data_IF_188748238529
#
_entry.id   IF_188748238529
#
_cell.length_a   1.000
_cell.length_b   1.000
_cell.length_c   1.000
_cell.angle_alpha   90.00
_cell.angle_beta   90.00
_cell.angle_gamma   90.00
#
_symmetry.space_group_name_H-M   'P 1'
#
loop_
_entity.id
_entity.type
_entity.pdbx_description
1 polymer ?
#
# COMPACT_ATOMS: atom_id res chain seq x y z
N UNK A 1 -9.64 -2.26 -9.13
CA UNK A 1 -8.95 -2.62 -8.25
C UNK A 1 -8.17 -3.61 -8.90
N UNK A 2 -6.85 -3.52 -9.33
CA UNK A 2 -5.85 -4.59 -10.44
C UNK A 2 -5.15 -5.26 -9.94
N UNK A 3 -4.62 -6.47 -9.88
CA UNK A 3 -3.31 -7.20 -8.93
C UNK A 3 -2.40 -7.44 -10.07
N UNK A 4 -1.34 -7.00 -10.45
CA UNK A 4 0.23 -7.43 -11.00
C UNK A 4 1.16 -7.65 -10.37
N UNK A 5 1.59 -9.24 -10.56
CA UNK A 5 2.81 -9.68 -10.19
C UNK A 5 3.88 -10.11 -11.55
N UNK A 6 4.81 -9.00 -11.36
CA UNK A 6 5.88 -8.68 -12.50
C UNK A 6 6.59 -10.01 -12.48
N UNK A 7 7.27 -10.90 -11.44
CA UNK A 7 7.59 -11.92 -11.43
C UNK A 7 7.10 -13.20 -12.57
N UNK A 8 5.89 -12.99 -12.25
CA UNK A 8 4.57 -14.05 -13.17
C UNK A 8 4.96 -13.72 -14.71
N UNK A 9 5.27 -12.88 -15.43
CA UNK A 9 4.88 -12.60 -16.84
C UNK A 9 6.58 -12.18 -17.24
N UNK A 10 7.52 -12.05 -16.55
CA UNK A 10 9.00 -11.53 -16.80
C UNK A 10 9.70 -13.30 -16.60
N UNK A 11 10.50 -13.59 -17.85
CA UNK A 11 10.83 -14.78 -18.10
C UNK A 11 12.49 -14.16 -17.64
N UNK A 12 12.77 -13.48 -17.52
CA UNK A 12 14.37 -13.39 -17.15
C UNK A 12 14.65 -13.60 -15.44
N UNK A 13 15.14 -14.84 -15.28
CA UNK A 13 15.81 -14.29 -13.61
C UNK A 13 16.49 -13.32 -13.52
N UNK A 14 17.62 -12.80 -14.04
CA UNK A 14 18.18 -11.95 -13.77
C UNK A 14 17.72 -10.46 -13.59
N UNK A 15 16.48 -10.08 -14.27
CA UNK A 15 16.09 -9.15 -14.45
C UNK A 15 15.10 -8.88 -13.19
N UNK A 16 14.35 -10.15 -12.71
CA UNK A 16 13.61 -10.38 -11.79
C UNK A 16 14.16 -10.11 -10.20
N UNK A 17 15.49 -10.74 -10.35
CA UNK A 17 16.22 -10.23 -8.76
C UNK A 17 16.74 -8.88 -9.31
N UNK A 18 17.57 -7.80 -10.34
CA UNK A 18 18.18 -7.14 -10.22
C UNK A 18 17.23 -6.22 -9.95
N UNK A 19 15.30 -6.03 -10.12
CA UNK A 19 14.40 -5.13 -9.77
C UNK A 19 13.82 -5.26 -8.67
N UNK A 20 14.35 -6.51 -7.87
CA UNK A 20 13.59 -7.32 -6.77
C UNK A 20 12.10 -7.58 -7.02
N UNK A 21 11.91 -8.33 -8.03
CA UNK A 21 10.57 -8.52 -8.07
C UNK A 21 10.16 -9.74 -7.32
N UNK A 22 10.92 -10.22 -6.87
CA UNK A 22 11.01 -11.77 -6.18
C UNK A 22 9.71 -11.49 -5.02
N UNK A 23 8.56 -12.23 -5.46
CA UNK A 23 7.60 -12.19 -4.32
C UNK A 23 6.84 -10.89 -4.51
N UNK A 24 7.12 -9.78 -5.57
CA UNK A 24 6.33 -8.47 -5.30
C UNK A 24 4.61 -9.07 -5.98
N UNK A 25 3.94 -8.49 -4.94
CA UNK A 25 2.41 -8.18 -5.46
C UNK A 25 2.13 -6.72 -5.66
N UNK A 26 2.26 -5.76 -6.60
CA UNK A 26 1.62 -4.47 -6.85
C UNK A 26 0.01 -4.45 -6.78
N UNK A 27 -0.41 -3.94 -6.27
CA UNK A 27 -2.20 -3.78 -5.39
C UNK A 27 -2.24 -2.37 -6.41
N UNK A 28 -2.58 -2.08 -7.61
CA UNK A 28 -3.30 -1.13 -8.35
C UNK A 28 -4.67 -0.76 -7.99
N UNK A 29 -4.95 0.95 -7.08
CA UNK A 29 -5.77 1.06 -7.16
C UNK A 29 -6.49 2.74 -8.55
N UNK A 30 -7.04 1.64 -9.16
CA UNK A 30 -7.21 2.50 -10.11
C UNK A 30 -8.05 3.91 -10.13
N UNK A 31 -9.33 3.32 -9.02
CA UNK A 31 -10.25 4.14 -9.02
C UNK A 31 -10.66 4.44 -7.50
N UNK A 32 -10.62 4.82 -6.64
CA UNK A 32 -11.29 5.46 -5.18
C UNK A 32 -11.87 6.67 -5.35
N UNK A 33 -13.54 6.13 -4.69
CA UNK A 33 -14.70 7.13 -4.56
C UNK A 33 -14.31 8.27 -4.23
N UNK A 34 -13.57 8.14 -2.49
CA UNK A 34 -13.11 9.34 -1.81
C UNK A 34 -11.88 9.30 -1.27
N UNK A 35 -11.10 9.32 -2.24
CA UNK A 35 -9.62 9.73 -1.96
C UNK A 35 -8.18 9.06 -3.27
N UNK A 36 -7.31 9.29 -2.93
CA UNK A 36 -5.97 8.74 -3.98
C UNK A 36 -6.15 6.95 -4.56
N UNK A 37 -5.78 7.58 -5.56
CA UNK A 37 -5.55 5.94 -6.60
C UNK A 37 -3.83 6.20 -5.97
N UNK A 38 -3.43 4.71 -6.43
CA UNK A 38 -2.19 4.49 -6.45
C UNK A 38 -1.72 3.41 -6.40
N UNK A 39 -0.60 2.76 -6.66
CA UNK A 39 -0.07 1.50 -6.29
C UNK A 39 0.60 1.03 -5.08
N UNK A 40 0.42 -0.12 -4.62
CA UNK A 40 0.84 -0.62 -3.05
C UNK A 40 1.44 -1.94 -3.27
N UNK A 41 2.95 -2.26 -2.69
CA UNK A 41 3.75 -2.90 -3.01
C UNK A 41 3.73 -4.00 -1.92
N UNK A 42 2.95 -4.99 -2.03
CA UNK A 42 2.88 -6.55 -1.11
C UNK A 42 3.91 -7.54 -1.16
N UNK A 43 3.69 -8.03 -0.47
CA UNK A 43 4.91 -9.45 -0.61
C UNK A 43 3.64 -10.30 -0.49
N UNK A 44 3.73 -10.97 -1.37
CA UNK A 44 3.30 -12.48 -2.27
C UNK A 44 4.27 -14.17 -1.71
N UNK A 45 3.62 -14.61 -1.12
CA UNK A 45 3.45 -15.82 -0.40
C UNK A 45 2.68 -17.10 -1.38
N UNK A 46 3.33 -17.19 -2.29
CA UNK A 46 2.74 -18.59 -3.16
C UNK A 46 1.79 -19.69 -2.19
N UNK A 47 2.92 -20.37 -1.73
CA UNK A 47 2.45 -21.71 -0.57
C UNK A 47 1.35 -21.45 -0.02
N UNK A 48 0.67 -20.51 0.33
CA UNK A 48 -0.13 -20.20 1.19
C UNK A 48 -0.98 -18.72 0.28
N UNK A 49 -0.80 -18.98 -0.64
CA UNK A 49 -1.77 -17.48 -1.42
C UNK A 49 -2.11 -16.37 -0.74
N UNK A 50 -1.10 -15.91 0.28
CA UNK A 50 -0.97 -14.87 0.90
C UNK A 50 -0.44 -13.30 0.87
N UNK A 51 -1.24 -12.41 1.69
CA UNK A 51 -0.21 -11.28 1.00
C UNK A 51 0.18 -10.90 2.35
N UNK A 52 1.20 -9.64 2.39
CA UNK A 52 2.27 -9.82 3.96
C UNK A 52 2.65 -8.51 3.26
N UNK A 53 2.62 -7.54 4.50
CA UNK A 53 3.03 -6.21 4.75
C UNK A 53 4.70 -6.37 3.68
N UNK A 54 5.15 -5.41 2.63
CA UNK A 54 6.28 -5.39 2.23
C UNK A 54 7.13 -4.45 3.34
N UNK A 55 7.97 -5.13 3.97
CA UNK A 55 9.18 -4.29 4.53
C UNK A 55 10.06 -3.48 3.97
N UNK A 56 9.49 -1.88 4.87
CA UNK A 56 10.34 -1.44 3.78
C UNK A 56 11.18 -0.37 4.94
N UNK A 57 12.48 -0.32 4.70
CA UNK A 57 13.47 0.02 5.29
C UNK A 57 13.53 1.74 5.36
N UNK A 58 12.13 2.37 5.80
CA UNK A 58 12.03 3.45 6.30
C UNK A 58 11.34 3.65 7.64
N UNK A 59 12.27 4.28 8.51
CA UNK A 59 12.06 4.70 9.84
C UNK A 59 10.49 5.32 9.88
N UNK A 60 9.38 4.55 9.93
CA UNK A 60 7.70 5.30 10.05
C UNK A 60 7.98 4.87 11.68
N UNK A 61 7.90 5.73 12.37
CA UNK A 61 8.01 6.04 14.09
C UNK A 61 6.13 5.10 14.29
N UNK A 62 5.34 4.96 13.35
CA UNK A 62 4.12 4.04 13.75
C UNK A 62 4.27 2.53 13.66
N UNK A 63 5.88 2.45 13.28
CA UNK A 63 6.00 0.90 13.27
C UNK A 63 6.60 -0.02 14.96
N UNK A 64 6.61 1.19 15.66
CA UNK A 64 7.17 0.94 16.97
C UNK A 64 5.69 0.28 17.95
N UNK A 65 5.74 -0.90 17.95
CA UNK A 65 5.06 -1.56 18.38
C UNK A 65 3.95 -2.57 17.35
N UNK A 66 4.42 -3.64 17.24
CA UNK A 66 3.54 -5.38 17.18
C UNK A 66 4.41 -5.93 17.16
N UNK A 67 4.29 -6.60 18.08
CA UNK A 67 4.13 -8.18 18.46
C UNK A 67 2.18 -7.98 18.57
N UNK A 68 1.49 -9.08 17.88
CA UNK A 68 0.90 -8.62 17.45
C UNK A 68 -0.34 -7.85 16.37
N UNK A 69 -0.31 -8.39 14.95
CA UNK A 69 -0.94 -7.67 13.96
C UNK A 69 -2.61 -7.79 15.00
N UNK A 70 -3.44 -6.47 14.33
CA UNK A 70 -4.33 -6.75 13.33
C UNK A 70 -4.36 -5.19 12.66
N UNK A 71 -4.03 -5.22 10.94
CA UNK A 71 -4.80 -3.94 10.14
C UNK A 71 -5.51 -3.02 10.46
N UNK A 72 -5.48 -2.06 10.94
CA UNK A 72 -6.38 -1.06 11.32
C UNK A 72 -6.44 -0.16 10.09
N UNK A 73 -7.38 0.00 9.20
CA UNK A 73 -7.75 0.73 8.04
C UNK A 73 -7.77 2.28 8.24
N UNK A 74 -6.75 3.04 7.59
CA UNK A 74 -7.04 4.52 7.33
C UNK A 74 -8.40 4.89 6.71
N UNK A 75 -9.39 5.95 7.71
CA UNK A 75 -10.14 6.09 6.90
C UNK A 75 -9.41 7.46 6.74
N UNK A 76 -9.55 8.12 5.45
CA UNK A 76 -9.55 9.11 4.81
C UNK A 76 -10.76 10.12 4.52
N UNK A 77 -11.49 10.88 5.88
CA UNK A 77 -12.60 11.89 5.64
C UNK A 77 -11.63 13.17 5.82
N UNK A 78 -11.22 13.79 4.63
CA UNK A 78 -11.23 15.50 4.34
C UNK A 78 -13.01 16.17 4.76
N UNK A 79 -13.04 16.28 5.94
CA UNK A 79 -14.04 17.65 6.15
C UNK A 79 -13.60 18.44 6.68
N UNK A 80 -13.56 19.46 5.37
CA UNK A 80 -13.39 20.58 5.43
C UNK A 80 -14.18 21.55 6.64
N UNK A 81 -14.21 21.68 7.76
CA UNK A 81 -14.78 22.75 8.47
C UNK A 81 -14.81 23.63 7.59
N UNK A 82 -16.22 24.85 7.88
CA UNK A 82 -16.20 25.88 7.36
C UNK A 82 -15.55 26.86 8.46
N UNK A 83 -14.39 27.57 8.12
CA UNK A 83 -13.87 28.72 9.19
C UNK A 83 -14.47 29.35 9.82
N UNK A 84 -14.88 29.35 11.12
CA UNK A 84 -15.28 30.26 11.86
C UNK A 84 -14.43 32.08 11.67
N UNK A 85 -14.17 33.01 10.98
CA UNK A 85 -14.45 34.07 11.41
C UNK A 85 -14.85 35.35 10.56
N UNK A 86 -16.21 34.47 9.94
CA UNK A 86 -16.66 35.78 9.17
C UNK A 86 -18.06 36.40 10.21
N UNK A 87 -17.65 36.50 11.69
CA UNK A 87 -18.64 37.59 12.06
C UNK A 87 -17.86 38.96 12.00
N UNK A 88 -18.18 39.65 11.06
CA UNK A 88 -18.82 41.18 10.84
C UNK A 88 -19.27 41.96 10.40
N UNK A 89 -20.15 42.33 11.13
CA UNK A 89 -21.94 43.09 11.12
C UNK A 89 -23.14 42.24 10.81
#
# INVERSE_FOLDING_TARGET
MFIHRPEYYEKNEEEIEKNNWKNLAQIIIGKHRNGATGTINLTFIPEFGRFDNRETLINDPRTINQNQHPTQYLQNTQTTQPNKEDVEF
#
